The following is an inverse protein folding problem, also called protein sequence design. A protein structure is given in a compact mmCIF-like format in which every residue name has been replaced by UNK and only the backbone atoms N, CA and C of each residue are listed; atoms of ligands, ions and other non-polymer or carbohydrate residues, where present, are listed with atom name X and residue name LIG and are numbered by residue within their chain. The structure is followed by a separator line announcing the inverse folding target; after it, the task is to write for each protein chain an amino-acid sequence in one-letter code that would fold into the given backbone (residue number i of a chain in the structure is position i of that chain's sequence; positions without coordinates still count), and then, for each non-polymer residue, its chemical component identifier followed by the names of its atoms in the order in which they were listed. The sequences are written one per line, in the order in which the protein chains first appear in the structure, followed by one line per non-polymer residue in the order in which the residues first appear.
data_IF_564810932793
#
_entry.id   IF_564810932793
#
_cell.length_a   1.000
_cell.length_b   1.000
_cell.length_c   1.000
_cell.angle_alpha   90.00
_cell.angle_beta   90.00
_cell.angle_gamma   90.00
#
_symmetry.space_group_name_H-M   'P 1'
#
loop_
_entity.id
_entity.type
_entity.pdbx_description
1 polymer ?
#
# COMPACT_ATOMS: atom_id res chain seq x y z
N UNK A 1 34.34 -15.00 -17.99
CA UNK A 1 33.26 -15.47 -17.35
C UNK A 1 33.16 -16.28 -18.36
N UNK A 2 32.63 -17.42 -17.27
CA UNK A 2 32.56 -18.84 -17.65
C UNK A 2 31.09 -18.18 -18.79
N UNK A 3 30.84 -18.79 -20.11
CA UNK A 3 29.49 -19.06 -21.00
C UNK A 3 28.18 -19.54 -20.17
N UNK A 4 28.05 -18.76 -19.13
CA UNK A 4 26.88 -19.79 -18.25
C UNK A 4 25.62 -19.99 -19.30
N UNK A 5 25.55 -20.68 -20.07
CA UNK A 5 24.52 -21.50 -20.94
C UNK A 5 22.95 -21.72 -19.66
N UNK A 6 21.87 -20.98 -20.44
CA UNK A 6 20.93 -21.50 -19.63
C UNK A 6 20.42 -23.33 -20.09
N UNK A 7 19.76 -23.76 -19.56
CA UNK A 7 19.15 -25.25 -19.87
C UNK A 7 18.25 -24.80 -21.28
N UNK A 8 18.58 -25.97 -22.17
CA UNK A 8 17.90 -25.30 -23.64
C UNK A 8 16.33 -25.33 -23.53
N UNK A 9 15.70 -26.23 -22.43
CA UNK A 9 14.02 -25.50 -21.83
C UNK A 9 13.86 -24.76 -21.54
N UNK A 10 14.50 -23.76 -20.93
CA UNK A 10 14.38 -21.93 -20.50
C UNK A 10 15.16 -21.41 -21.16
N UNK A 11 13.63 -20.26 -21.27
CA UNK A 11 13.88 -18.86 -22.00
C UNK A 11 14.06 -17.75 -21.23
N UNK A 12 14.31 -16.52 -21.58
CA UNK A 12 14.22 -15.39 -20.88
C UNK A 12 13.41 -14.71 -21.63
N UNK A 13 12.09 -13.80 -20.91
CA UNK A 13 11.55 -12.89 -21.56
C UNK A 13 11.07 -12.00 -19.99
N UNK A 14 10.65 -10.55 -20.76
CA UNK A 14 9.99 -9.79 -19.79
C UNK A 14 8.72 -10.35 -19.39
N UNK A 15 8.03 -9.88 -18.12
CA UNK A 15 7.13 -10.48 -17.67
C UNK A 15 5.53 -10.06 -18.37
N UNK A 16 4.98 -10.37 -18.53
CA UNK A 16 3.76 -10.59 -19.42
C UNK A 16 2.43 -10.15 -18.30
N UNK A 17 1.21 -9.39 -18.86
CA UNK A 17 0.14 -9.19 -17.24
C UNK A 17 -0.34 -10.68 -17.25
N UNK A 18 -0.08 -11.63 -18.29
CA UNK A 18 -0.77 -13.22 -17.28
C UNK A 18 0.06 -13.35 -16.23
N UNK A 19 1.27 -13.30 -16.43
CA UNK A 19 2.31 -13.56 -15.28
C UNK A 19 2.14 -13.19 -13.98
N UNK A 20 1.10 -12.07 -13.58
CA UNK A 20 0.78 -11.07 -12.17
C UNK A 20 0.87 -12.45 -10.98
N UNK A 21 -0.16 -13.21 -11.19
CA UNK A 21 -0.59 -13.60 -10.35
C UNK A 21 0.82 -14.64 -10.31
N UNK A 22 1.23 -15.70 -11.44
CA UNK A 22 2.26 -16.29 -11.01
C UNK A 22 3.65 -15.61 -10.16
N UNK A 23 3.75 -14.49 -10.70
CA UNK A 23 4.59 -13.59 -9.52
C UNK A 23 4.51 -13.59 -7.92
N UNK A 24 3.52 -12.87 -8.45
CA UNK A 24 2.96 -12.39 -6.65
C UNK A 24 2.27 -13.94 -6.11
N UNK A 25 2.34 -15.14 -6.40
CA UNK A 25 2.59 -16.76 -5.98
C UNK A 25 3.91 -17.29 -5.89
N UNK A 26 4.76 -16.82 -6.36
CA UNK A 26 5.98 -17.01 -6.60
C UNK A 26 6.24 -17.14 -4.89
N UNK A 27 6.58 -18.69 -4.19
CA UNK A 27 6.85 -18.46 -2.73
C UNK A 27 8.33 -17.91 -2.95
N UNK A 28 8.11 -16.67 -2.05
CA UNK A 28 9.38 -15.80 -1.75
C UNK A 28 9.81 -16.71 -0.64
N UNK A 29 10.56 -17.30 -0.57
CA UNK A 29 10.69 -18.21 0.40
C UNK A 29 11.13 -17.47 1.99
N UNK A 30 10.93 -17.62 3.01
CA UNK A 30 11.02 -16.55 3.65
C UNK A 30 12.10 -16.76 4.50
N UNK A 31 13.14 -15.68 4.12
CA UNK A 31 14.52 -15.61 4.44
C UNK A 31 14.29 -15.25 6.22
N UNK A 32 14.36 -16.04 6.79
CA UNK A 32 14.69 -16.28 8.10
C UNK A 32 13.94 -15.13 9.56
N UNK A 33 13.06 -14.18 8.87
CA UNK A 33 12.20 -13.33 10.04
C UNK A 33 11.10 -12.75 10.26
N UNK A 34 10.04 -12.79 8.35
CA UNK A 34 9.28 -12.34 8.84
C UNK A 34 7.75 -13.03 7.98
N UNK A 35 7.91 -14.52 8.20
CA UNK A 35 7.12 -15.79 7.95
C UNK A 35 5.78 -15.41 7.83
N UNK A 36 5.63 -14.45 8.88
CA UNK A 36 4.06 -13.98 9.46
C UNK A 36 3.23 -13.10 8.67
N UNK A 37 4.47 -12.47 8.06
CA UNK A 37 3.68 -10.73 7.27
C UNK A 37 3.11 -11.45 5.66
N UNK A 38 4.11 -12.26 5.35
CA UNK A 38 3.62 -12.17 3.79
C UNK A 38 2.82 -13.60 3.50
N UNK A 39 2.85 -14.49 4.40
CA UNK A 39 1.74 -15.80 4.35
C UNK A 39 0.54 -15.29 4.67
N UNK A 40 0.36 -14.08 5.75
CA UNK A 40 -0.73 -12.88 5.46
C UNK A 40 -1.33 -12.70 4.67
N UNK A 41 -0.49 -12.03 3.52
CA UNK A 41 -0.69 -11.19 2.42
C UNK A 41 -1.53 -11.98 1.82
N UNK A 42 -0.76 -13.31 1.70
CA UNK A 42 -0.99 -14.34 0.11
C UNK A 42 -2.43 -14.80 0.67
N UNK A 43 -2.61 -15.14 2.17
CA UNK A 43 -3.99 -15.80 2.28
C UNK A 43 -4.81 -14.62 2.24
N UNK A 44 -4.77 -13.60 2.53
CA UNK A 44 -5.75 -12.10 2.42
C UNK A 44 -5.97 -12.43 0.88
N UNK A 45 -5.22 -12.10 -0.09
CA UNK A 45 -5.47 -11.83 -1.41
C UNK A 45 -6.29 -13.49 -2.01
N UNK A 46 -6.04 -14.52 -1.25
CA UNK A 46 -6.05 -15.79 -1.79
C UNK A 46 -7.93 -15.54 -1.57
N UNK A 47 -8.13 -15.04 0.02
CA UNK A 47 -9.41 -15.26 0.40
C UNK A 47 -10.47 -14.01 -0.20
N UNK A 48 -9.40 -13.21 -0.59
CA UNK A 48 -10.46 -12.14 -1.69
C UNK A 48 -10.52 -12.45 -2.58
N UNK A 49 -10.06 -13.57 -3.66
CA UNK A 49 -10.05 -13.95 -4.87
C UNK A 49 -11.14 -15.08 -4.53
N UNK A 50 -11.18 -15.57 -3.65
CA UNK A 50 -12.48 -17.27 -3.57
C UNK A 50 -14.00 -16.33 -3.40
N UNK A 51 -13.28 -15.46 -2.42
CA UNK A 51 -14.87 -14.44 -1.99
C UNK A 51 -15.64 -13.42 -3.27
N UNK A 52 -14.56 -13.15 -3.96
CA UNK A 52 -15.23 -12.59 -5.27
C UNK A 52 -15.58 -13.64 -6.31
N UNK A 53 -14.75 -14.85 -6.12
CA UNK A 53 -15.75 -15.47 -7.39
C UNK A 53 -16.71 -16.64 -6.96
N UNK A 54 -16.44 -16.50 -5.83
CA UNK A 54 -18.11 -17.19 -4.36
C UNK A 54 -19.00 -16.03 -5.21
N UNK A 55 -18.66 -14.58 -4.84
CA UNK A 55 -19.99 -13.37 -5.14
C UNK A 55 -20.47 -13.62 -6.61
N UNK A 56 -19.85 -13.63 -7.52
CA UNK A 56 -20.02 -14.10 -8.73
C UNK A 56 -20.62 -14.92 -9.43
N UNK A 57 -20.29 -16.34 -8.81
CA UNK A 57 -21.29 -17.74 -8.96
C UNK A 57 -22.39 -17.27 -8.54
N UNK A 58 -22.67 -17.02 -7.18
CA UNK A 58 -24.06 -16.69 -6.12
C UNK A 58 -24.78 -15.84 -6.81
N UNK A 59 -24.54 -14.99 -7.71
CA UNK A 59 -24.87 -13.43 -8.12
C UNK A 59 -25.58 -14.53 -9.63
N UNK A 60 -24.46 -15.21 -10.28
CA UNK A 60 -25.04 -16.13 -11.28
C UNK A 60 -25.82 -17.39 -11.24
N UNK A 61 -25.89 -17.47 -9.91
CA UNK A 61 -26.84 -18.69 -9.41
C UNK A 61 -28.39 -18.20 -9.27
N UNK A 62 -28.43 -16.70 -8.62
CA UNK A 62 -29.46 -15.73 -8.43
C UNK A 62 -30.46 -15.71 -9.69
N UNK A 63 -29.46 -15.29 -10.18
CA UNK A 63 -30.00 -14.80 -11.90
C UNK A 63 -30.56 -15.93 -12.71
N UNK A 64 -30.23 -17.22 -12.89
CA UNK A 64 -30.56 -18.02 -13.18
C UNK A 64 -31.51 -18.60 -12.53
N UNK A 65 -31.80 -18.81 -11.07
CA UNK A 65 -32.92 -19.22 -10.24
C UNK A 65 -33.91 -17.93 -10.71
N UNK A 66 -34.02 -16.97 -11.20
CA UNK A 66 -35.26 -15.50 -11.32
C UNK A 66 -35.27 -15.94 -12.79
N UNK A 67 -34.35 -16.31 -13.61
CA UNK A 67 -35.02 -16.85 -15.20
C UNK A 67 -35.63 -17.93 -14.91
N UNK A 68 -35.26 -19.04 -14.24
CA UNK A 68 -35.61 -20.52 -14.46
C UNK A 68 -37.28 -20.50 -13.50
N UNK A 69 -37.35 -19.70 -12.56
CA UNK A 69 -38.95 -19.42 -12.00
C UNK A 69 -40.02 -18.40 -12.83
N UNK A 70 -39.10 -17.67 -13.86
CA UNK A 70 -39.86 -16.61 -14.87
C UNK A 70 -40.47 -18.04 -15.90
N UNK A 71 -39.69 -18.64 -16.25
CA UNK A 71 -40.34 -19.21 -17.53
C UNK A 71 -40.47 -20.71 -16.96
N UNK A 72 -40.58 -21.27 -15.71
CA UNK A 72 -41.18 -22.40 -15.42
C UNK A 72 -42.71 -21.61 -15.27
N UNK A 73 -43.19 -20.16 -14.62
CA UNK A 73 -43.95 -19.81 -14.47
C UNK A 73 -45.10 -19.65 -15.62
N UNK A 74 -43.98 -19.01 -16.79
CA UNK A 74 -44.78 -18.65 -17.98
C UNK A 74 -45.29 -20.65 -18.74
N UNK A 75 -44.10 -21.53 -18.63
CA UNK A 75 -44.85 -23.08 -18.85
C UNK A 75 -46.01 -23.09 -17.79
N UNK A 76 -45.88 -23.57 -16.96
CA UNK A 76 -46.87 -23.72 -15.82
C UNK A 76 -48.59 -23.68 -16.35
N UNK A 77 -48.37 -22.15 -16.29
CA UNK A 77 -49.71 -21.68 -16.81
C UNK A 77 -49.80 -21.99 -18.47
N UNK A 78 -49.11 -22.25 -18.96
CA UNK A 78 -49.75 -22.27 -20.69
C UNK A 78 -49.97 -23.71 -20.56
N UNK A 79 -48.84 -24.71 -19.80
CA UNK A 79 -49.37 -25.92 -19.81
C UNK A 79 -50.96 -26.52 -19.16
N UNK A 80 -50.97 -25.86 -17.88
CA UNK A 80 -52.39 -25.63 -17.47
C UNK A 80 -53.52 -25.04 -18.00
N UNK A 81 -53.68 -24.02 -18.68
CA UNK A 81 -54.54 -23.58 -19.76
C UNK A 81 -54.43 -24.41 -20.79
N UNK A 82 -54.11 -25.34 -21.60
CA UNK A 82 -53.50 -25.71 -22.73
C UNK A 82 -54.24 -27.60 -22.19
N UNK A 83 -54.63 -27.94 -20.84
CA UNK A 83 -54.55 -29.37 -20.71
C UNK A 83 -55.67 -29.23 -20.44
N UNK A 84 -56.73 -29.82 -21.34
CA UNK A 84 -58.63 -30.26 -21.30
C UNK A 84 -58.63 -30.86 -20.05
N UNK A 85 -58.09 -31.46 -19.69
CA UNK A 85 -58.45 -32.02 -17.95
C UNK A 85 -58.58 -31.44 -16.63
N UNK A 86 -58.81 -30.10 -16.93
CA UNK A 86 -59.48 -29.50 -15.88
C UNK A 86 -60.69 -28.96 -16.36
N UNK A 87 -61.40 -28.63 -15.79
CA UNK A 87 -63.05 -28.34 -16.30
C UNK A 87 -62.21 -27.01 -15.41
N UNK A 88 -62.99 -25.75 -16.77
CA UNK A 88 -63.22 -24.52 -16.77
C UNK A 88 -63.35 -23.59 -15.16
N UNK A 89 -64.04 -24.48 -14.66
CA UNK A 89 -64.17 -23.58 -12.82
C UNK A 89 -63.17 -24.20 -11.86
N UNK A 90 -62.23 -25.06 -12.02
CA UNK A 90 -61.14 -25.35 -11.36
C UNK A 90 -60.24 -24.59 -11.99
N UNK A 91 -59.74 -24.45 -13.80
CA UNK A 91 -58.59 -23.69 -13.83
C UNK A 91 -58.66 -22.14 -13.27
N UNK A 92 -60.10 -21.71 -13.11
CA UNK A 92 -60.24 -20.38 -12.46
C UNK A 92 -59.80 -20.42 -11.33
N UNK A 93 -60.02 -21.29 -10.45
CA UNK A 93 -60.06 -21.60 -9.19
C UNK A 93 -58.35 -21.72 -8.51
N UNK A 94 -57.61 -22.43 -9.62
CA UNK A 94 -56.43 -23.06 -9.28
C UNK A 94 -55.28 -21.82 -9.87
N UNK A 95 -55.70 -20.95 -10.75
CA UNK A 95 -55.25 -19.91 -11.30
C UNK A 95 -55.12 -18.94 -9.80
N UNK A 96 -56.29 -18.43 -9.38
CA UNK A 96 -56.53 -17.86 -8.03
C UNK A 96 -55.33 -18.36 -6.93
N UNK A 97 -55.70 -19.65 -6.88
CA UNK A 97 -54.66 -20.60 -5.51
C UNK A 97 -53.97 -19.80 -5.97
N UNK A 98 -52.83 -20.34 -7.37
CA UNK A 98 -51.44 -19.62 -7.50
C UNK A 98 -50.72 -18.84 -7.36
N UNK A 99 -51.62 -18.19 -8.03
CA UNK A 99 -51.47 -16.45 -8.18
C UNK A 99 -51.88 -15.53 -7.08
N UNK A 100 -52.75 -15.92 -6.20
CA UNK A 100 -53.32 -14.76 -5.64
C UNK A 100 -54.48 -13.96 -6.65
N UNK A 101 -55.33 -13.32 -5.80
CA UNK A 101 -56.34 -12.09 -6.24
C UNK A 101 -55.80 -11.99 -7.58
N UNK A 102 -56.52 -12.11 -9.21
CA UNK A 102 -55.69 -12.22 -10.33
C UNK A 102 -55.83 -10.36 -10.60
N UNK A 103 -57.09 -9.78 -10.25
CA UNK A 103 -56.96 -8.46 -9.77
C UNK A 103 -56.08 -7.30 -9.33
N UNK A 104 -55.11 -7.83 -8.51
CA UNK A 104 -53.91 -7.34 -7.58
C UNK A 104 -52.40 -7.82 -8.17
N UNK A 105 -52.28 -8.82 -9.03
CA UNK A 105 -51.03 -9.40 -9.40
C UNK A 105 -50.62 -8.75 -10.27
N UNK A 106 -51.08 -7.65 -11.22
CA UNK A 106 -50.13 -7.21 -12.19
C UNK A 106 -49.56 -5.42 -12.10
N UNK A 107 -49.49 -5.67 -10.44
CA UNK A 107 -48.61 -4.40 -10.25
C UNK A 107 -47.87 -4.93 -8.97
N UNK A 108 -47.39 -5.47 -8.71
CA UNK A 108 -46.77 -5.90 -7.12
C UNK A 108 -45.02 -6.30 -7.34
N UNK A 109 -44.70 -7.02 -8.43
CA UNK A 109 -43.61 -7.25 -8.47
C UNK A 109 -42.90 -6.37 -9.68
N UNK A 110 -43.16 -5.26 -10.20
CA UNK A 110 -43.22 -4.16 -10.82
C UNK A 110 -42.64 -2.65 -9.96
N UNK A 111 -42.66 -3.07 -8.50
CA UNK A 111 -42.81 -1.87 -7.80
C UNK A 111 -41.86 -1.85 -6.20
N UNK A 112 -40.83 -3.00 -6.79
CA UNK A 112 -39.58 -2.93 -5.53
C UNK A 112 -38.68 -2.14 -6.17
N UNK A 113 -38.77 -0.80 -6.54
CA UNK A 113 -37.21 0.18 -7.08
C UNK A 113 -36.16 0.18 -5.91
N UNK A 114 -36.30 -0.75 -4.62
CA UNK A 114 -35.22 -1.04 -3.75
C UNK A 114 -34.03 -1.57 -4.42
N UNK A 115 -34.89 -3.31 -5.08
CA UNK A 115 -34.17 -3.86 -6.19
C UNK A 115 -33.41 -3.68 -6.40
N UNK A 116 -33.70 -2.77 -7.91
CA UNK A 116 -32.88 -2.37 -9.38
C UNK A 116 -31.95 -1.16 -8.58
N UNK A 117 -31.99 -0.48 -7.36
CA UNK A 117 -31.01 0.66 -7.16
C UNK A 117 -30.18 0.05 -6.55
N UNK A 118 -30.49 -1.53 -5.43
CA UNK A 118 -29.08 -2.35 -4.92
C UNK A 118 -28.44 -2.83 -6.09
N UNK A 119 -29.06 -3.01 -6.75
CA UNK A 119 -27.75 -3.96 -8.19
C UNK A 119 -27.05 -2.73 -8.97
N UNK A 120 -28.16 -1.53 -9.20
CA UNK A 120 -27.17 -0.63 -9.74
C UNK A 120 -26.00 -0.22 -8.86
N UNK A 121 -26.22 0.00 -8.23
CA UNK A 121 -25.33 0.69 -7.00
C UNK A 121 -24.15 0.02 -6.68
N UNK A 122 -24.44 -1.80 -6.81
CA UNK A 122 -23.20 -2.84 -7.24
C UNK A 122 -22.33 -2.87 -7.90
N UNK A 123 -23.09 -3.03 -9.60
CA UNK A 123 -22.45 -2.78 -10.44
C UNK A 123 -22.13 -1.59 -10.95
N UNK A 124 -22.52 -0.35 -10.28
CA UNK A 124 -21.45 1.09 -10.25
C UNK A 124 -20.43 0.79 -9.37
N UNK A 125 -20.39 0.17 -8.05
CA UNK A 125 -19.54 0.45 -7.11
C UNK A 125 -18.12 -0.31 -8.07
N UNK A 126 -18.60 -1.69 -8.77
CA UNK A 126 -17.31 -2.59 -9.30
C UNK A 126 -16.82 -2.19 -10.60
N UNK A 127 -17.66 -0.72 -11.13
CA UNK A 127 -17.03 -0.15 -12.24
C UNK A 127 -16.18 0.99 -12.13
N UNK A 128 -16.52 1.36 -10.65
CA UNK A 128 -15.65 2.40 -10.53
C UNK A 128 -14.12 1.75 -9.70
N UNK A 129 -14.64 0.46 -8.71
CA UNK A 129 -12.77 0.32 -8.26
C UNK A 129 -12.46 -0.87 -8.96
N UNK A 130 -12.90 -1.51 -9.65
CA UNK A 130 -12.21 -2.03 -11.39
C UNK A 130 -11.09 -1.08 -11.80
N UNK A 131 -10.71 -0.28 -12.09
CA UNK A 131 -9.79 0.64 -12.81
C UNK A 131 -8.90 0.55 -11.84
N UNK A 132 -9.50 0.80 -10.45
CA UNK A 132 -7.96 1.34 -9.24
C UNK A 132 -6.82 -0.02 -9.23
N UNK A 133 -7.79 -1.38 -9.22
CA UNK A 133 -7.44 -2.38 -9.02
C UNK A 133 -6.70 -3.03 -9.95
N UNK A 134 -6.71 -2.47 -11.63
CA UNK A 134 -5.97 -2.82 -12.67
C UNK A 134 -4.80 -1.91 -12.97
N UNK A 135 -4.99 -0.36 -11.97
CA UNK A 135 -3.95 0.37 -12.02
C UNK A 135 -2.80 -0.27 -11.12
N UNK A 136 -3.38 -0.70 -10.16
CA UNK A 136 -2.41 -1.00 -8.77
C UNK A 136 -1.43 -2.69 -9.59
N UNK A 137 -2.34 -3.82 -9.78
CA UNK A 137 -1.89 -4.67 -11.01
C UNK A 137 -0.67 -4.37 -11.92
N UNK A 138 -1.06 -3.24 -12.53
CA UNK A 138 -0.44 -2.81 -13.72
C UNK A 138 1.15 -2.35 -13.03
N UNK A 139 1.18 -1.75 -12.14
CA UNK A 139 2.18 -1.11 -11.48
C UNK A 139 3.27 -2.32 -10.79
N UNK A 140 2.38 -3.08 -11.00
CA UNK A 140 3.30 -4.64 -10.51
C UNK A 140 4.09 -5.24 -11.37
N UNK A 141 3.84 -5.12 -12.39
CA UNK A 141 4.58 -6.16 -13.88
C UNK A 141 5.68 -5.24 -14.36
N UNK A 142 5.42 -3.86 -14.41
CA UNK A 142 6.25 -2.64 -14.98
C UNK A 142 7.46 -3.24 -14.36
N UNK A 143 9.16 -3.51 -15.07
CA UNK A 143 10.48 -3.38 -15.30
C UNK A 143 10.42 -5.11 -14.53
N UNK A 144 9.54 -6.12 -14.72
CA UNK A 144 10.13 -7.65 -14.44
C UNK A 144 10.47 -8.21 -15.26
N UNK A 145 11.78 -9.06 -15.18
CA UNK A 145 12.04 -10.42 -16.03
C UNK A 145 11.83 -11.73 -15.39
N UNK A 146 11.49 -12.65 -16.62
CA UNK A 146 11.40 -13.68 -15.73
C UNK A 146 12.20 -14.91 -16.67
N UNK A 147 12.32 -15.94 -15.98
CA UNK A 147 12.80 -17.29 -16.77
C UNK A 147 11.71 -18.09 -16.88
N UNK A 148 11.39 -18.82 -17.74
CA UNK A 148 10.56 -19.66 -18.14
C UNK A 148 11.29 -21.15 -18.63
N UNK A 149 11.00 -21.56 -18.16
CA UNK A 149 11.57 -23.62 -18.24
C UNK A 149 10.37 -24.60 -18.28
N UNK A 150 9.76 -25.09 -19.55
CA UNK A 150 8.69 -26.02 -19.40
C UNK A 150 7.26 -25.56 -19.64
N UNK A 151 7.16 -24.12 -19.59
CA UNK A 151 6.22 -23.10 -19.60
C UNK A 151 5.62 -23.16 -18.01
N UNK A 152 6.70 -23.11 -17.08
CA UNK A 152 6.68 -22.52 -15.76
C UNK A 152 7.91 -21.60 -15.68
N UNK A 153 7.43 -20.64 -14.29
CA UNK A 153 8.03 -19.03 -14.35
C UNK A 153 9.21 -19.97 -13.41
N UNK A 154 10.66 -20.12 -13.20
CA UNK A 154 11.27 -20.78 -12.56
C UNK A 154 12.32 -19.89 -11.71
N UNK A 155 12.87 -18.52 -12.40
CA UNK A 155 12.92 -17.22 -12.11
C UNK A 155 12.56 -16.01 -12.15
N UNK A 156 12.75 -15.13 -11.09
CA UNK A 156 11.96 -13.18 -11.88
C UNK A 156 12.92 -12.63 -10.94
N UNK A 157 13.08 -11.48 -11.71
CA UNK A 157 14.34 -10.52 -11.21
C UNK A 157 13.09 -9.07 -11.63
N UNK A 158 13.29 -8.60 -10.30
CA UNK A 158 12.24 -7.04 -10.74
C UNK A 158 13.31 -6.21 -10.28
N UNK A 159 13.03 -4.75 -11.11
CA UNK A 159 14.33 -3.76 -11.31
C UNK A 159 13.35 -2.55 -11.09
N UNK A 160 13.87 -1.60 -10.09
CA UNK A 160 13.39 -0.34 -10.10
C UNK A 160 14.82 0.74 -11.04
N UNK A 161 13.76 1.00 -12.80
CA UNK A 161 14.70 1.79 -13.43
C UNK A 161 14.68 3.01 -13.30
N UNK A 162 15.68 3.81 -12.60
CA UNK A 162 15.78 5.28 -12.74
C UNK A 162 16.64 5.75 -14.30
N UNK A 163 16.93 7.38 -14.32
CA UNK A 163 17.49 7.40 -15.32
C UNK A 163 18.98 7.36 -15.22
N UNK A 164 19.63 7.26 -14.51
CA UNK A 164 21.14 7.17 -14.22
C UNK A 164 21.57 5.95 -14.08
N UNK A 165 20.45 5.17 -13.24
CA UNK A 165 20.94 3.69 -12.45
C UNK A 165 19.42 2.89 -12.36
N UNK A 166 19.59 1.23 -11.75
CA UNK A 166 18.76 1.12 -12.14
C UNK A 166 19.08 -0.33 -10.57
N UNK A 167 18.33 -0.49 -9.83
CA UNK A 167 18.43 -0.96 -8.60
C UNK A 167 17.52 -2.50 -9.35
N UNK A 168 18.51 -3.65 -8.58
CA UNK A 168 17.52 -5.06 -8.95
C UNK A 168 17.26 -5.33 -7.05
N UNK A 169 15.98 -4.65 -7.27
CA UNK A 169 15.19 -4.69 -6.07
C UNK A 169 14.85 -5.90 -5.52
N UNK A 170 15.13 -7.12 -6.16
CA UNK A 170 14.33 -8.56 -5.95
C UNK A 170 14.99 -9.67 -7.07
N UNK A 171 15.36 -10.45 -7.05
CA UNK A 171 15.95 -11.82 -7.49
C UNK A 171 15.08 -12.85 -6.88
N UNK A 172 14.85 -13.59 -7.89
CA UNK A 172 14.08 -14.85 -7.05
C UNK A 172 14.41 -16.05 -7.94
N UNK A 173 14.54 -17.13 -7.42
CA UNK A 173 15.33 -18.34 -8.09
C UNK A 173 14.21 -19.57 -7.38
N UNK A 174 13.39 -20.19 -7.78
CA UNK A 174 12.74 -20.98 -7.65
C UNK A 174 13.42 -22.58 -6.67
N UNK A 175 13.60 -23.37 -5.22
CA UNK A 175 14.51 -23.84 -4.85
C UNK A 175 14.99 -24.86 -5.47
N UNK A 176 13.94 -25.77 -6.23
CA UNK A 176 14.23 -26.61 -7.27
C UNK A 176 15.59 -26.77 -8.40
N UNK A 177 15.31 -25.00 -8.63
CA UNK A 177 16.12 -24.77 -9.68
C UNK A 177 17.75 -23.70 -9.31
N UNK A 178 17.61 -23.81 -7.95
CA UNK A 178 19.19 -23.09 -7.46
C UNK A 178 20.00 -24.12 -7.77
N UNK A 179 21.48 -23.66 -7.82
CA UNK A 179 22.67 -23.50 -8.52
C UNK A 179 22.50 -24.24 -9.67
N UNK A 180 21.70 -24.43 -10.72
CA UNK A 180 21.85 -24.33 -11.60
C UNK A 180 22.42 -23.51 -12.97
N UNK A 181 23.02 -22.11 -12.30
CA UNK A 181 23.46 -20.85 -13.26
C UNK A 181 22.32 -20.50 -13.88
N UNK A 182 21.08 -20.34 -13.08
CA UNK A 182 19.75 -19.92 -13.69
C UNK A 182 19.44 -18.32 -13.01
N UNK A 183 19.90 -18.37 -11.91
CA UNK A 183 20.19 -16.64 -11.43
C UNK A 183 20.71 -15.98 -11.61
N UNK A 184 22.51 -16.45 -12.20
CA UNK A 184 23.61 -15.95 -12.68
C UNK A 184 23.30 -15.96 -14.03
N UNK A 185 22.75 -16.65 -15.01
CA UNK A 185 22.24 -15.97 -16.17
C UNK A 185 21.26 -15.16 -16.14
N UNK A 186 20.28 -14.90 -15.03
CA UNK A 186 19.52 -14.01 -15.25
C UNK A 186 20.11 -12.43 -15.20
N UNK A 187 20.69 -12.56 -14.01
CA UNK A 187 21.38 -11.25 -13.76
C UNK A 187 22.48 -10.96 -14.82
N UNK A 188 23.02 -11.83 -15.90
CA UNK A 188 23.70 -11.31 -16.77
C UNK A 188 22.92 -11.01 -17.80
N UNK A 189 21.79 -11.53 -18.31
CA UNK A 189 21.32 -11.10 -19.04
C UNK A 189 20.42 -9.45 -18.74
N UNK A 190 20.35 -9.27 -17.72
CA UNK A 190 19.86 -8.29 -17.12
C UNK A 190 20.88 -7.14 -17.51
N UNK A 191 22.15 -7.61 -16.98
CA UNK A 191 23.27 -6.79 -17.38
C UNK A 191 23.74 -6.55 -18.75
N UNK A 192 23.41 -7.17 -19.68
CA UNK A 192 23.43 -6.80 -20.96
C UNK A 192 22.49 -5.71 -21.72
N UNK A 193 21.42 -6.18 -20.86
CA UNK A 193 19.76 -4.94 -21.56
C UNK A 193 20.25 -3.89 -21.04
N UNK A 194 21.11 -3.15 -19.87
CA UNK A 194 20.63 -1.90 -19.93
C UNK A 194 22.19 -1.81 -19.49
N UNK A 195 22.60 -0.38 -20.13
CA UNK A 195 23.92 0.24 -20.17
C UNK A 195 24.41 1.03 -18.92
N UNK A 196 23.41 1.25 -18.03
CA UNK A 196 23.22 2.09 -16.44
C UNK A 196 23.99 0.88 -16.05
N UNK A 197 24.59 1.52 -14.42
CA UNK A 197 25.35 0.58 -13.71
C UNK A 197 23.75 0.20 -12.83
N UNK A 198 24.04 -1.38 -12.38
CA UNK A 198 22.93 -2.08 -11.79
C UNK A 198 23.76 -1.89 -10.53
N UNK A 199 22.62 -1.75 -9.31
CA UNK A 199 22.84 -1.80 -7.85
C UNK A 199 21.49 -2.81 -6.99
N UNK A 200 22.42 -3.28 -6.37
CA UNK A 200 21.44 -4.19 -5.40
C UNK A 200 21.73 -4.72 -3.72
N UNK A 201 20.93 -4.64 -2.96
CA UNK A 201 21.07 -4.71 -1.97
C UNK A 201 20.68 -6.15 -1.50
N UNK A 202 22.04 -7.19 -1.22
CA UNK A 202 21.30 -9.13 -0.74
C UNK A 202 21.64 -8.85 0.66
N UNK A 203 21.75 -10.33 1.00
CA UNK A 203 22.04 -11.09 1.82
C UNK A 203 23.33 -10.99 1.95
N UNK A 204 24.30 -11.10 3.62
CA UNK A 204 25.40 -11.27 3.29
C UNK A 204 26.08 -12.92 2.88
N UNK A 205 25.24 -14.06 2.52
CA UNK A 205 25.27 -15.29 2.48
C UNK A 205 25.29 -15.60 0.88
N UNK A 206 24.48 -14.32 0.19
CA UNK A 206 24.54 -14.08 -1.52
C UNK A 206 25.62 -12.77 -1.76
N UNK A 207 26.50 -12.62 -0.63
CA UNK A 207 27.67 -11.59 -1.71
C UNK A 207 28.22 -12.17 -2.39
N UNK A 208 28.97 -13.51 -1.94
CA UNK A 208 30.05 -13.93 -3.21
C UNK A 208 29.53 -14.07 -4.24
N UNK A 209 27.85 -14.67 -4.72
CA UNK A 209 27.66 -14.88 -5.27
C UNK A 209 27.25 -13.44 -6.50
N UNK A 210 27.40 -12.89 -6.04
CA UNK A 210 26.91 -11.61 -6.95
C UNK A 210 28.27 -10.92 -6.93
N UNK A 211 29.37 -10.90 -6.29
CA UNK A 211 30.76 -10.74 -6.83
C UNK A 211 31.22 -11.53 -7.79
N UNK A 212 31.21 -13.06 -7.68
CA UNK A 212 31.32 -13.64 -8.77
C UNK A 212 30.92 -13.71 -10.28
N UNK A 213 29.81 -12.57 -10.15
CA UNK A 213 28.81 -12.19 -11.35
C UNK A 213 29.69 -10.85 -12.03
N UNK A 214 30.80 -10.32 -10.95
CA UNK A 214 31.51 -9.03 -11.32
C UNK A 214 30.82 -7.74 -10.56
N UNK A 215 29.94 -7.99 -9.37
CA UNK A 215 29.89 -7.03 -8.72
C UNK A 215 30.63 -6.58 -7.42
N UNK A 216 31.17 -4.90 -7.67
CA UNK A 216 32.00 -4.52 -6.43
C UNK A 216 31.07 -4.08 -5.20
N UNK A 217 31.90 -4.56 -4.24
CA UNK A 217 31.03 -4.26 -2.89
C UNK A 217 31.66 -2.86 -2.76
N UNK A 218 29.96 -2.10 -2.35
CA UNK A 218 30.60 -0.75 -1.86
C UNK A 218 30.77 -0.51 -0.53
N UNK A 219 31.15 0.30 0.02
CA UNK A 219 31.41 0.96 1.22
C UNK A 219 30.31 1.29 2.04
N UNK A 220 30.08 0.96 3.10
CA UNK A 220 28.94 1.66 3.61
C UNK A 220 28.79 2.82 3.37
N UNK A 221 30.21 3.81 3.18
CA UNK A 221 30.53 5.15 2.92
C UNK A 221 29.93 5.66 1.59
N UNK A 222 30.51 4.78 0.63
CA UNK A 222 29.85 5.25 -0.75
C UNK A 222 28.02 5.15 -1.08
N UNK A 223 27.68 3.77 -0.46
CA UNK A 223 26.21 4.06 -0.30
C UNK A 223 25.75 4.78 0.50
N UNK A 224 25.79 6.15 0.96
CA UNK A 224 25.51 7.39 1.18
C UNK A 224 24.99 7.74 -0.50
N UNK A 225 25.22 7.39 -1.45
CA UNK A 225 24.70 7.92 -2.73
C UNK A 225 23.52 6.95 -3.17
N UNK A 226 23.11 5.69 -2.45
CA UNK A 226 22.43 4.60 -3.31
C UNK A 226 20.82 5.13 -1.96
N UNK A 227 21.51 5.14 -0.63
CA UNK A 227 19.80 5.63 0.43
C UNK A 227 19.47 7.00 -0.20
N UNK A 228 20.08 7.93 -0.89
CA UNK A 228 19.39 9.19 -1.59
C UNK A 228 18.21 8.61 -2.84
N UNK A 229 18.44 7.40 -2.96
CA UNK A 229 17.49 7.09 -4.35
C UNK A 229 16.43 6.11 -3.60
N UNK A 230 17.03 5.05 -3.01
CA UNK A 230 15.78 4.42 -1.93
C UNK A 230 14.93 4.92 -0.99
N UNK A 231 15.37 6.25 -0.44
CA UNK A 231 14.84 7.03 0.58
C UNK A 231 14.97 6.27 1.93
N UNK A 232 16.10 5.72 2.33
CA UNK A 232 16.38 5.11 3.65
C UNK A 232 16.80 6.08 3.94
N UNK A 233 16.24 6.35 5.33
CA UNK A 233 16.06 6.93 6.40
C UNK A 233 17.63 7.19 7.46
N UNK A 234 18.20 7.69 7.80
CA UNK A 234 19.36 8.01 8.38
C UNK A 234 18.18 8.32 10.33
N UNK A 235 18.32 7.26 11.44
CA UNK A 235 18.19 7.70 12.08
C UNK A 235 19.03 8.38 13.28
N UNK A 236 19.06 9.74 13.36
CA UNK A 236 20.18 10.11 14.27
C UNK A 236 19.84 10.91 15.72
N UNK A 237 20.33 11.12 16.35
CA UNK A 237 19.74 11.83 17.90
C UNK A 237 20.49 13.03 17.91
N UNK A 238 19.76 13.74 18.70
CA UNK A 238 20.74 15.16 19.41
C UNK A 238 20.63 14.76 20.89
N UNK A 239 21.12 14.42 21.48
CA UNK A 239 21.56 14.98 23.03
C UNK A 239 21.51 16.32 23.44
N UNK A 240 20.42 17.23 23.82
CA UNK A 240 20.56 18.38 24.25
C UNK A 240 20.52 19.22 25.64
N UNK A 241 20.98 17.93 26.28
CA UNK A 241 21.51 17.80 27.87
C UNK A 241 22.95 18.22 28.04
N UNK A 242 23.68 17.73 27.27
CA UNK A 242 25.04 17.70 27.11
C UNK A 242 25.37 19.25 26.40
N UNK A 243 25.76 19.98 27.33
CA UNK A 243 26.53 21.50 26.50
C UNK A 243 27.73 21.38 25.35
N UNK A 244 26.87 21.39 24.79
CA UNK A 244 27.87 21.68 23.44
C UNK A 244 28.76 22.82 23.15
N UNK A 245 29.81 22.64 24.11
CA UNK A 245 30.89 23.88 24.40
C UNK A 245 31.76 24.09 23.15
N UNK A 246 31.86 23.09 22.40
CA UNK A 246 32.98 23.12 21.00
C UNK A 246 32.10 22.97 19.99
N UNK A 247 31.09 23.49 19.47
CA UNK A 247 30.11 22.73 18.01
C UNK A 247 29.86 24.31 17.83
N UNK A 248 30.00 25.37 18.41
CA UNK A 248 29.69 26.79 18.36
C UNK A 248 30.57 27.87 17.21
N UNK A 249 31.50 27.75 17.26
CA UNK A 249 32.52 28.18 16.27
C UNK A 249 32.12 27.91 14.72
N UNK A 250 32.20 26.52 14.47
CA UNK A 250 32.25 26.44 13.13
C UNK A 250 30.75 26.89 12.64
N UNK A 251 29.59 26.55 13.21
CA UNK A 251 27.98 26.99 12.70
C UNK A 251 27.99 28.51 12.87
N UNK A 252 28.61 29.43 13.44
CA UNK A 252 28.41 30.66 13.88
C UNK A 252 29.05 31.23 12.73
N UNK A 253 30.07 30.70 11.43
CA UNK A 253 30.70 31.86 10.79
C UNK A 253 29.64 31.58 9.23
N UNK A 254 29.05 30.79 9.69
CA UNK A 254 28.20 30.39 8.17
C UNK A 254 26.46 31.35 8.09
N UNK A 255 26.19 31.21 9.22
CA UNK A 255 25.44 31.72 9.36
C UNK A 255 25.18 33.36 9.71
N UNK A 256 26.81 34.34 9.52
CA UNK A 256 26.69 35.58 9.90
C UNK A 256 26.28 36.47 8.31
N UNK A 257 26.27 35.70 7.26
CA UNK A 257 25.47 36.27 5.92
C UNK A 257 23.85 36.17 5.89
N UNK A 258 23.41 35.57 6.94
CA UNK A 258 21.91 35.05 6.68
C UNK A 258 21.46 36.40 7.48
N UNK A 259 20.80 36.89 7.21
CA UNK A 259 19.72 37.95 7.73
C UNK A 259 18.46 37.25 8.67
N UNK A 260 19.19 37.08 10.10
CA UNK A 260 18.18 36.35 10.70
C UNK A 260 16.79 36.89 11.42
N UNK A 261 16.74 38.39 11.09
CA UNK A 261 15.51 39.51 11.66
C UNK A 261 14.30 38.94 10.74
N UNK A 262 14.38 39.04 9.52
CA UNK A 262 13.35 38.37 9.29
C UNK A 262 12.60 37.11 8.82
N UNK A 263 13.65 35.99 9.34
CA UNK A 263 12.83 34.35 9.82
C UNK A 263 12.13 34.35 11.17
N UNK A 264 10.95 34.08 11.33
CA UNK A 264 10.57 33.64 12.59
C UNK A 264 9.88 32.33 12.43
N UNK A 265 10.59 31.70 13.68
CA UNK A 265 9.97 30.47 13.99
C UNK A 265 9.01 30.38 15.40
N UNK A 266 7.71 29.80 15.13
CA UNK A 266 6.84 29.64 15.80
C UNK A 266 6.31 28.22 15.86
N UNK A 267 5.42 28.00 17.34
CA UNK A 267 4.56 27.24 17.20
C UNK A 267 3.39 27.43 16.37
N UNK A 268 2.66 26.48 15.50
CA UNK A 268 1.70 26.67 14.93
C UNK A 268 0.40 27.37 16.19
N UNK A 269 -0.70 27.96 15.22
CA UNK A 269 -1.69 27.78 16.23
C UNK A 269 -3.02 27.67 15.37
N UNK A 270 -4.35 27.83 15.97
CA UNK A 270 -5.67 26.50 15.28
C UNK A 270 -5.65 27.26 13.56
N UNK A 271 -5.30 28.44 13.52
CA UNK A 271 -5.56 29.51 12.72
C UNK A 271 -4.90 29.26 11.47
N UNK A 272 -3.36 28.62 11.42
CA UNK A 272 -2.34 27.97 10.52
C UNK A 272 -2.62 26.58 10.36
N UNK A 273 -3.81 26.11 10.28
CA UNK A 273 -4.34 24.66 9.95
C UNK A 273 -4.27 25.02 8.48
N UNK A 274 -5.04 25.41 7.87
CA UNK A 274 -5.04 25.70 6.54
C UNK A 274 -4.07 26.19 5.79
N UNK A 275 -3.24 26.89 6.28
CA UNK A 275 -2.14 27.25 5.66
C UNK A 275 -1.11 25.35 5.30
N UNK A 276 -0.59 25.16 7.06
CA UNK A 276 0.14 23.93 6.73
C UNK A 276 -0.68 22.87 6.18
N UNK A 277 -2.08 22.73 6.12
CA UNK A 277 -2.76 21.35 4.95
C UNK A 277 -2.08 21.80 3.89
N UNK A 278 -2.08 23.20 3.14
CA UNK A 278 -1.68 23.70 1.60
C UNK A 278 -0.26 22.92 1.58
N UNK A 279 0.50 23.72 2.17
CA UNK A 279 2.03 22.87 1.84
C UNK A 279 2.31 21.34 2.02
N UNK A 280 1.27 20.99 3.16
CA UNK A 280 1.95 19.23 2.71
C UNK A 280 1.24 18.99 1.77
N UNK A 281 0.19 19.38 1.13
CA UNK A 281 -0.54 18.67 -0.11
C UNK A 281 0.52 19.27 -1.50
N UNK A 282 1.46 20.29 -1.29
CA UNK A 282 2.68 20.82 -2.04
C UNK A 282 4.03 19.80 -1.79
N UNK A 283 4.08 19.15 -0.67
CA UNK A 283 5.38 18.90 -0.46
C UNK A 283 5.06 17.29 -0.80
N UNK A 284 6.36 16.71 -1.68
CA UNK A 284 6.24 15.55 -2.11
C UNK A 284 6.80 14.22 -1.24
N UNK A 285 7.01 14.73 0.26
CA UNK A 285 6.83 13.75 1.42
C UNK A 285 5.47 13.44 1.39
N UNK A 286 4.38 14.06 0.85
CA UNK A 286 2.99 13.15 1.00
C UNK A 286 3.00 11.89 0.88
N UNK A 287 3.45 11.71 -0.06
CA UNK A 287 3.99 9.77 -0.66
C UNK A 287 3.84 9.17 0.68
N UNK A 288 4.19 9.45 1.56
CA UNK A 288 4.31 9.33 2.56
C UNK A 288 2.96 8.26 3.36
N UNK A 289 2.03 9.15 2.88
CA UNK A 289 0.81 8.95 3.14
C UNK A 289 -0.40 8.18 2.67
N UNK A 290 0.73 7.91 1.62
CA UNK A 290 -0.03 6.95 0.28
C UNK A 290 -0.47 6.00 1.24
N UNK A 291 0.18 5.08 1.75
CA UNK A 291 -0.03 3.68 2.65
C UNK A 291 -1.50 4.03 3.53
N UNK A 292 -1.33 4.86 4.23
CA UNK A 292 -2.97 5.06 4.98
C UNK A 292 -4.04 5.40 4.15
N UNK A 293 -3.82 5.85 3.26
CA UNK A 293 -5.24 6.02 2.18
C UNK A 293 -4.62 4.38 1.80
N UNK A 294 -4.06 3.57 1.36
CA UNK A 294 -4.23 2.25 0.62
C UNK A 294 -4.83 0.87 1.85
N UNK A 295 -4.42 1.12 3.47
CA UNK A 295 -5.15 0.78 4.31
C UNK A 295 -6.50 1.19 4.20
N UNK A 296 -6.64 2.53 4.52
CA UNK A 296 -8.20 2.89 4.67
C UNK A 296 -8.96 1.92 3.34
N UNK A 297 -8.42 2.18 2.08
CA UNK A 297 -9.07 1.62 0.68
C UNK A 297 -9.46 0.43 1.21
N UNK A 298 -8.23 -0.62 2.03
CA UNK A 298 -8.22 -1.88 1.62
C UNK A 298 -9.33 -1.70 3.22
N UNK A 299 -9.47 -1.52 4.58
CA UNK A 299 -10.64 -1.12 5.28
C UNK A 299 -11.74 -1.19 4.75
N UNK A 300 -12.18 -0.21 3.82
CA UNK A 300 -13.67 0.32 3.18
C UNK A 300 -13.71 -0.86 2.50
N UNK A 301 -12.50 -1.15 1.37
CA UNK A 301 -13.18 -2.65 0.45
C UNK A 301 -13.64 -3.89 1.25
N UNK A 302 -12.77 -4.18 2.52
CA UNK A 302 -12.80 -5.49 2.85
C UNK A 302 -14.12 -5.26 3.40
N UNK A 303 -14.71 -3.61 4.24
CA UNK A 303 -16.06 -3.81 5.10
C UNK A 303 -16.90 -4.08 4.07
N UNK A 304 -16.83 -3.49 2.83
CA UNK A 304 -17.99 -3.87 1.58
C UNK A 304 -18.10 -4.92 1.21
N UNK A 305 -17.00 -5.57 0.94
CA UNK A 305 -17.07 -6.66 0.88
C UNK A 305 -17.83 -7.83 1.84
N UNK A 306 -17.95 -7.79 3.40
CA UNK A 306 -18.98 -8.44 4.52
C UNK A 306 -19.97 -7.95 4.22
N UNK A 307 -20.57 -6.75 3.72
CA UNK A 307 -21.82 -6.03 3.60
C UNK A 307 -22.34 -6.74 2.79
N UNK A 308 -21.72 -7.04 1.35
CA UNK A 308 -22.26 -7.54 -0.11
C UNK A 308 -22.58 -8.96 0.18
N UNK A 309 -21.49 -9.82 1.06
CA UNK A 309 -21.49 -11.46 1.35
C UNK A 309 -22.90 -11.07 2.16
N UNK A 310 -23.07 -10.54 2.83
CA UNK A 310 -24.39 -10.64 3.91
C UNK A 310 -25.79 -9.96 2.76
N UNK A 311 -25.77 -9.45 2.09
CA UNK A 311 -26.99 -8.97 1.24
C UNK A 311 -26.98 -10.30 0.35
N UNK A 312 -25.88 -11.29 -0.23
CA UNK A 312 -26.36 -12.03 -0.96
C UNK A 312 -26.87 -13.57 0.07
N UNK A 313 -26.44 -13.49 1.16
CA UNK A 313 -26.79 -14.39 1.93
C UNK A 313 -28.08 -14.42 2.17
N UNK A 314 -28.99 -12.93 2.41
CA UNK A 314 -30.04 -12.69 2.38
C UNK A 314 -30.92 -13.29 1.25
N UNK A 315 -30.51 -12.27 0.48
CA UNK A 315 -31.22 -12.92 -1.18
C UNK A 315 -31.63 -14.59 -1.08
N UNK A 316 -30.23 -15.57 -0.59
CA UNK A 316 -30.36 -17.13 -0.56
C UNK A 316 -31.71 -17.29 0.19
N UNK A 317 -31.78 -16.66 1.17
CA UNK A 317 -32.55 -17.03 2.32
C UNK A 317 -34.01 -16.42 1.97
N UNK A 318 -33.85 -15.69 1.06
CA UNK A 318 -35.36 -15.06 0.08
C UNK A 318 -35.69 -16.29 -0.32
N UNK A 319 -34.90 -16.61 -1.48
CA UNK A 319 -35.11 -17.56 -2.82
C UNK A 319 -35.54 -18.66 -2.27
N UNK A 320 -34.64 -19.49 -1.20
CA UNK A 320 -35.30 -20.22 -0.50
C UNK A 320 -36.36 -20.51 0.59
N UNK A 321 -37.06 -19.56 0.43
CA UNK A 321 -38.65 -19.41 1.26
C UNK A 321 -37.92 -19.26 2.61
N UNK A 322 -37.32 -19.53 3.46
CA UNK A 322 -36.79 -19.40 4.47
C UNK A 322 -37.13 -17.69 5.38
N UNK A 323 -36.96 -16.98 4.11
CA UNK A 323 -37.12 -15.53 4.90
C UNK A 323 -38.78 -15.42 5.21
N UNK A 324 -39.40 -16.21 5.20
CA UNK A 324 -40.62 -15.79 5.50
C UNK A 324 -40.77 -16.14 7.17
N UNK A 325 -39.97 -16.86 7.94
CA UNK A 325 -39.89 -16.85 9.29
C UNK A 325 -39.72 -15.04 9.90
N UNK A 326 -40.75 -14.69 10.94
CA UNK A 326 -40.48 -13.45 11.16
C UNK A 326 -39.51 -13.16 12.22
N UNK A 327 -39.07 -14.34 12.45
CA UNK A 327 -37.72 -14.24 13.24
C UNK A 327 -36.47 -13.79 13.23
N UNK A 328 -36.40 -14.67 11.41
CA UNK A 328 -35.55 -14.10 11.05
C UNK A 328 -35.53 -12.85 10.19
N UNK A 329 -36.41 -12.23 9.74
CA UNK A 329 -36.93 -10.99 9.09
C UNK A 329 -36.34 -9.73 10.55
N UNK A 330 -36.58 -9.93 11.67
CA UNK A 330 -36.34 -9.43 12.51
C UNK A 330 -34.98 -9.78 13.17
N UNK A 331 -34.43 -10.77 12.99
CA UNK A 331 -32.95 -10.92 13.30
C UNK A 331 -32.17 -10.76 12.43
N UNK A 332 -32.69 -10.73 11.08
CA UNK A 332 -31.32 -10.04 9.95
C UNK A 332 -31.64 -8.36 9.76
N UNK A 333 -33.02 -8.26 9.47
CA UNK A 333 -32.88 -6.61 9.55
C UNK A 333 -32.22 -5.59 10.72
N UNK A 334 -32.42 -5.96 11.89
CA UNK A 334 -31.52 -5.61 13.30
C UNK A 334 -30.04 -5.96 13.31
N UNK A 335 -29.61 -6.58 12.93
CA UNK A 335 -28.87 -7.26 12.58
C UNK A 335 -27.52 -6.77 11.61
N UNK A 336 -28.22 -6.40 10.26
CA UNK A 336 -27.72 -6.16 8.86
C UNK A 336 -27.44 -4.73 9.32
N UNK A 337 -29.14 -3.90 9.74
CA UNK A 337 -28.63 -2.54 10.02
C UNK A 337 -27.86 -2.03 11.08
N UNK A 338 -27.80 -2.93 12.02
CA UNK A 338 -26.72 -2.34 13.25
C UNK A 338 -25.09 -2.28 12.80
N UNK A 339 -24.85 -4.11 11.86
CA UNK A 339 -23.50 -3.77 11.01
C UNK A 339 -23.13 -2.81 10.08
N UNK A 340 -24.28 -2.24 9.49
CA UNK A 340 -24.45 -1.07 8.48
C UNK A 340 -23.94 -0.06 9.13
N UNK A 341 -24.65 0.36 10.14
CA UNK A 341 -24.43 1.42 10.87
C UNK A 341 -23.04 1.32 11.36
N UNK A 342 -22.82 0.62 12.38
CA UNK A 342 -21.43 0.15 12.88
C UNK A 342 -20.03 0.62 11.80
N UNK A 343 -20.41 -0.08 10.57
CA UNK A 343 -19.22 0.07 10.01
C UNK A 343 -19.39 1.92 9.00
N UNK A 344 -20.58 1.61 8.70
CA UNK A 344 -20.83 3.37 8.26
C UNK A 344 -20.35 4.76 8.98
N UNK A 345 -20.46 4.42 10.58
CA UNK A 345 -19.86 5.01 11.65
C UNK A 345 -18.77 4.68 11.88
N UNK A 346 -18.45 3.31 12.32
CA UNK A 346 -17.13 3.60 13.35
C UNK A 346 -16.03 3.25 12.55
N UNK A 347 -15.89 2.93 10.85
CA UNK A 347 -14.91 3.17 10.16
C UNK A 347 -13.95 4.44 9.94
N UNK A 348 -15.37 5.34 9.30
CA UNK A 348 -14.85 6.71 9.08
C UNK A 348 -14.78 7.42 10.48
N UNK A 349 -14.85 7.44 11.59
CA UNK A 349 -14.84 7.42 12.98
C UNK A 349 -13.52 7.32 13.22
N UNK A 350 -13.20 5.91 13.19
CA UNK A 350 -11.85 5.18 13.63
C UNK A 350 -11.11 6.23 12.42
N UNK A 351 -11.27 6.28 11.31
CA UNK A 351 -10.20 6.79 10.59
C UNK A 351 -10.05 8.44 10.76
N UNK A 352 -11.26 9.11 10.58
CA UNK A 352 -11.14 10.64 11.55
C UNK A 352 -10.26 10.28 12.88
N UNK A 353 -10.84 9.41 14.05
CA UNK A 353 -9.78 9.72 15.22
C UNK A 353 -8.41 9.10 15.12
N UNK A 354 -7.76 8.69 13.41
CA UNK A 354 -6.33 7.98 12.90
C UNK A 354 -6.10 9.43 12.68
N UNK A 355 -6.51 10.04 11.79
CA UNK A 355 -6.06 11.19 11.30
C UNK A 355 -6.21 12.58 12.70
N UNK A 356 -7.17 12.60 13.22
CA UNK A 356 -6.94 13.86 14.57
C UNK A 356 -6.13 13.37 15.37
N UNK A 357 -6.22 11.80 16.14
CA UNK A 357 -5.66 11.46 16.97
C UNK A 357 -4.28 11.40 16.87
N UNK A 358 -3.58 11.49 15.69
CA UNK A 358 -2.40 11.75 15.14
C UNK A 358 -1.54 13.22 15.62
N UNK A 359 -2.87 14.37 16.21
CA UNK A 359 -2.37 15.47 16.74
C UNK A 359 -2.56 15.21 17.82
N UNK A 360 -2.96 14.64 18.86
CA UNK A 360 -2.45 14.66 20.27
C UNK A 360 -1.37 14.71 21.19
N UNK A 361 -0.27 14.63 20.42
CA UNK A 361 1.24 14.34 20.57
C UNK A 361 1.70 14.93 19.70
N UNK A 362 1.43 15.66 19.05
CA UNK A 362 2.23 16.49 17.60
C UNK A 362 2.42 17.99 18.00
N UNK A 363 3.31 18.27 17.81
CA UNK A 363 2.97 19.80 17.46
C UNK A 363 4.08 20.75 16.52
N UNK A 364 3.65 21.31 15.56
CA UNK A 364 3.82 21.80 14.52
C UNK A 364 4.81 22.95 14.55
N UNK A 365 5.92 23.04 14.14
CA UNK A 365 6.55 24.98 14.38
C UNK A 365 6.56 25.16 12.69
N UNK A 366 6.55 26.38 12.65
CA UNK A 366 6.15 27.40 11.65
C UNK A 366 7.72 28.15 11.48
N UNK A 367 7.83 27.74 10.53
CA UNK A 367 8.97 29.33 9.59
C UNK A 367 8.49 30.30 8.82
N UNK A 368 8.58 31.38 9.38
CA UNK A 368 7.93 32.30 8.65
C UNK A 368 9.06 33.54 8.12
N UNK A 369 8.54 33.85 6.74
CA UNK A 369 9.49 34.77 6.33
C UNK A 369 8.77 35.97 5.90
N UNK A 370 8.58 37.09 6.34
CA UNK A 370 7.90 38.39 5.59
C UNK A 370 6.51 38.27 6.44
N UNK A 371 6.25 37.16 7.44
CA UNK A 371 4.60 36.83 7.59
C UNK A 371 4.10 36.30 6.57
N UNK A 372 4.98 35.09 5.63
CA UNK A 372 4.75 34.38 4.62
C UNK A 372 4.73 33.43 5.04
N UNK A 373 4.25 32.14 5.27
CA UNK A 373 4.85 31.01 5.84
C UNK A 373 5.55 29.47 4.84
N UNK A 374 6.66 29.16 4.94
CA UNK A 374 7.46 28.97 4.00
C UNK A 374 8.55 27.81 4.81
N UNK A 375 7.79 26.99 5.87
CA UNK A 375 8.19 25.90 6.29
C UNK A 375 7.82 25.66 7.32
N UNK A 376 7.79 24.24 7.80
CA UNK A 376 7.05 23.95 8.80
C UNK A 376 7.76 22.43 9.10
N UNK A 377 7.56 21.83 10.47
CA UNK A 377 8.15 21.24 11.14
C UNK A 377 7.21 20.12 11.90
N UNK A 378 7.43 18.97 11.74
CA UNK A 378 6.15 18.40 13.11
C UNK A 378 6.83 17.63 13.97
N UNK A 379 7.13 18.05 15.74
CA UNK A 379 7.74 17.42 16.52
C UNK A 379 6.64 16.19 17.17
N UNK A 380 6.68 15.00 17.55
CA UNK A 380 5.94 14.27 18.24
C UNK A 380 6.81 13.99 19.81
N UNK A 381 5.92 14.58 20.81
CA UNK A 381 6.53 14.34 22.22
C UNK A 381 6.03 13.28 22.64
N UNK A 382 7.45 12.74 23.46
CA UNK A 382 7.47 11.70 24.44
C UNK A 382 7.59 11.65 25.65
N UNK A 383 7.66 11.18 26.57
CA UNK A 383 7.95 11.03 27.89
C UNK A 383 9.66 11.13 27.98
N UNK A 384 10.37 11.17 27.62
CA UNK A 384 11.89 10.60 27.09
C UNK A 384 12.54 11.57 26.12
N UNK A 385 11.65 11.92 25.15
CA UNK A 385 12.40 12.60 23.85
C UNK A 385 11.79 12.93 22.64
N UNK A 386 11.78 13.70 21.95
CA UNK A 386 11.28 14.42 21.12
C UNK A 386 11.42 13.34 19.40
N UNK A 387 10.73 13.61 18.70
CA UNK A 387 11.10 12.90 17.47
C UNK A 387 10.43 14.00 16.53
N UNK A 388 11.23 14.73 15.87
CA UNK A 388 11.22 15.42 14.14
C UNK A 388 10.77 14.20 12.96
N UNK A 389 9.53 14.13 13.21
CA UNK A 389 8.39 13.03 12.66
C UNK A 389 9.35 13.56 10.58
N UNK A 390 9.06 14.88 10.61
CA UNK A 390 9.29 15.82 8.89
C UNK A 390 9.26 16.78 9.67
N UNK A 391 10.40 17.61 8.41
CA UNK A 391 10.55 19.06 8.29
C UNK A 391 10.84 19.38 6.85
N UNK A 392 9.58 20.48 6.18
CA UNK A 392 9.86 20.85 5.02
C UNK A 392 9.70 22.82 4.79
N UNK A 393 11.20 22.76 3.93
CA UNK A 393 10.69 23.80 3.50
C UNK A 393 10.88 24.11 2.17
N UNK A 394 10.36 25.31 1.55
CA UNK A 394 10.25 25.53 0.45
C UNK A 394 11.51 25.18 -0.49
N UNK A 395 11.55 24.74 -1.27
CA UNK A 395 12.64 23.99 -1.74
C UNK A 395 13.11 25.38 -2.75
N UNK A 396 12.18 26.62 -3.14
CA UNK A 396 13.03 27.79 -3.28
C UNK A 396 14.02 28.56 -2.86
N UNK A 397 14.40 28.12 -1.50
CA UNK A 397 15.13 28.72 -0.55
C UNK A 397 16.60 28.49 -0.09
N UNK A 398 17.02 28.83 0.62
CA UNK A 398 18.55 28.05 0.94
C UNK A 398 18.57 27.26 1.45
N UNK A 399 19.69 26.34 2.14
CA UNK A 399 19.42 25.28 2.38
C UNK A 399 19.72 25.68 4.06
N UNK A 400 20.51 26.65 4.38
CA UNK A 400 20.58 27.01 5.14
C UNK A 400 19.67 28.09 6.25
N UNK A 401 18.44 28.01 5.61
CA UNK A 401 17.12 28.18 5.97
C UNK A 401 16.60 27.48 7.51
N UNK A 402 16.92 25.66 6.60
CA UNK A 402 16.60 24.48 6.74
C UNK A 402 17.71 24.04 8.46
N UNK A 403 19.11 25.19 8.47
CA UNK A 403 20.09 24.98 9.02
C UNK A 403 19.40 25.67 10.37
N UNK A 404 18.99 26.71 10.55
CA UNK A 404 18.40 28.01 10.95
C UNK A 404 17.58 27.14 12.18
N UNK A 405 16.30 26.99 10.74
CA UNK A 405 14.70 26.63 11.58
C UNK A 405 14.82 25.54 12.29
N UNK A 406 15.96 24.29 12.15
CA UNK A 406 16.05 23.11 12.69
C UNK A 406 16.97 23.38 14.11
N UNK A 407 18.17 24.89 14.24
CA UNK A 407 17.90 24.87 15.28
C UNK A 407 17.65 25.90 16.01
N UNK A 408 16.32 26.76 15.64
CA UNK A 408 15.70 27.14 16.44
C UNK A 408 14.53 26.21 17.35
N UNK A 409 14.41 25.34 16.63
CA UNK A 409 13.55 24.02 17.32
C UNK A 409 14.89 23.35 18.30
N UNK A 410 15.46 23.45 18.12
CA UNK A 410 16.49 22.34 18.88
C UNK A 410 16.56 23.55 20.36
N UNK A 411 17.35 24.52 20.11
CA UNK A 411 17.27 25.77 21.18
C UNK A 411 15.79 25.94 21.89
N UNK A 412 14.91 25.72 21.34
CA UNK A 412 13.36 25.76 21.94
C UNK A 412 12.90 24.18 22.92
N UNK A 413 14.15 23.88 23.27
CA UNK A 413 13.76 22.28 23.59
C UNK A 413 14.61 21.45 24.63
N UNK A 414 14.32 20.73 25.88
CA UNK A 414 15.55 20.67 26.62
C UNK A 414 15.76 19.06 26.28
N UNK A 415 14.65 18.40 25.79
CA UNK A 415 14.76 16.60 25.70
C UNK A 415 15.86 16.20 24.23
N UNK A 416 16.06 15.16 24.57
CA UNK A 416 17.24 14.63 23.45
C UNK A 416 15.80 14.60 22.22
N UNK A 417 16.19 15.14 21.00
CA UNK A 417 15.79 14.92 19.67
C UNK A 417 15.89 13.78 18.89
N UNK A 418 14.93 12.97 18.57
CA UNK A 418 15.38 11.64 17.00
C UNK A 418 14.79 12.40 16.34
N UNK A 419 15.65 12.03 14.88
CA UNK A 419 15.06 12.26 13.63
C UNK A 419 15.49 11.14 12.92
N UNK A 420 14.73 10.73 12.02
CA UNK A 420 14.63 9.89 10.83
C UNK A 420 14.67 10.68 9.53
N UNK A 421 15.94 10.79 8.57
CA UNK A 421 16.08 11.52 7.53
C UNK A 421 16.59 10.94 6.91
N UNK A 422 15.91 11.74 5.23
CA UNK A 422 16.85 11.21 4.64
C UNK A 422 18.36 11.53 4.28
N UNK A 423 19.34 10.66 3.61
CA UNK A 423 20.86 10.93 3.92
C UNK A 423 20.81 12.21 3.25
N UNK A 424 20.50 12.39 2.17
CA UNK A 424 20.91 13.66 1.50
C UNK A 424 20.81 14.99 3.31
N UNK A 425 20.29 14.88 4.10
CA UNK A 425 20.23 15.70 4.57
C UNK A 425 21.23 15.11 6.08
N UNK A 426 21.62 14.11 5.80
CA UNK A 426 22.62 13.83 7.41
C UNK A 426 23.77 14.60 7.24
N UNK A 427 24.05 15.38 6.19
CA UNK A 427 24.90 16.68 6.71
C UNK A 427 24.55 17.84 7.66
N UNK A 428 23.91 18.18 6.83
CA UNK A 428 22.96 19.14 7.58
C UNK A 428 22.70 18.36 9.19
N UNK A 429 22.30 18.08 9.66
CA UNK A 429 21.59 17.21 10.92
C UNK A 429 23.31 16.81 11.72
N UNK A 430 24.29 16.28 10.80
CA UNK A 430 25.77 16.27 11.55
C UNK A 430 26.45 17.70 12.22
N UNK A 431 26.25 18.03 11.01
CA UNK A 431 26.55 20.05 11.45
C UNK A 431 25.85 20.69 12.87
N UNK A 432 24.67 20.06 12.52
CA UNK A 432 23.58 20.60 14.15
C UNK A 432 23.61 19.91 14.97
N UNK A 433 25.08 18.61 15.20
CA UNK A 433 25.34 18.10 16.14
C UNK A 433 24.96 16.79 16.52
N UNK A 434 23.93 16.11 15.76
CA UNK A 434 23.29 15.26 15.57
C UNK A 434 24.00 14.20 15.29
N UNK A 435 23.88 13.05 16.10
CA UNK A 435 24.90 11.16 15.83
C UNK A 435 23.96 10.43 15.27
N UNK A 436 24.70 9.40 14.34
CA UNK A 436 23.86 8.82 13.75
C UNK A 436 23.61 7.52 14.44
N UNK A 437 22.38 7.07 14.81
CA UNK A 437 22.17 6.10 15.96
C UNK A 437 22.03 4.34 14.62
N UNK A 438 22.22 3.21 14.93
CA UNK A 438 22.14 2.11 14.43
C UNK A 438 20.66 1.87 15.04
N UNK A 439 19.68 1.55 14.04
CA UNK A 439 18.44 1.09 14.34
C UNK A 439 18.26 0.01 15.53
N UNK A 440 19.27 -1.03 15.65
CA UNK A 440 19.52 -1.49 16.64
C UNK A 440 19.18 -1.14 18.27
N UNK A 441 19.56 0.24 18.31
CA UNK A 441 20.19 1.24 19.60
C UNK A 441 18.70 1.80 19.90
N UNK A 442 17.91 1.85 18.78
CA UNK A 442 16.55 2.81 18.64
C UNK A 442 15.50 2.30 19.82
N UNK A 443 14.47 3.00 20.42
CA UNK A 443 13.58 2.21 21.57
C UNK A 443 12.79 1.45 20.80
N UNK A 444 12.59 0.76 21.09
CA UNK A 444 11.50 -0.85 20.44
C UNK A 444 10.68 -0.36 19.90
N UNK A 445 10.03 0.93 20.01
CA UNK A 445 8.75 1.84 19.64
C UNK A 445 9.06 2.16 18.18
N UNK A 446 10.39 2.92 17.90
CA UNK A 446 10.79 3.59 17.01
C UNK A 446 11.56 2.21 16.09
N UNK A 447 11.82 1.72 16.59
CA UNK A 447 12.63 -0.11 16.23
C UNK A 447 11.25 -0.23 14.96
N UNK A 448 9.81 -0.07 15.77
CA UNK A 448 8.60 -0.77 14.39
C UNK A 448 8.49 0.39 13.58
N UNK A 449 8.45 1.72 14.27
CA UNK A 449 8.58 2.74 12.55
C UNK A 449 9.56 3.06 11.58
N UNK A 450 11.14 2.62 12.02
CA UNK A 450 11.97 2.63 11.40
C UNK A 450 12.11 1.53 10.93
N UNK A 451 11.75 -0.05 10.89
CA UNK A 451 11.81 -0.98 10.69
C UNK A 451 10.73 -1.24 9.16
N UNK A 452 9.35 -0.35 9.25
CA UNK A 452 8.48 -0.31 8.50
C UNK A 452 9.48 0.35 7.02
N UNK A 453 10.52 1.75 7.14
CA UNK A 453 10.56 2.16 6.81
C UNK A 453 12.52 2.07 6.18
N UNK A 454 13.07 1.24 6.55
CA UNK A 454 14.62 1.13 6.90
C UNK A 454 14.48 -0.62 6.84
N UNK A 455 14.00 -1.19 6.08
CA UNK A 455 13.88 -3.15 5.88
C UNK A 455 14.85 -3.21 4.79
N UNK A 456 16.17 -2.86 5.43
CA UNK A 456 17.60 -3.02 4.57
C UNK A 456 18.90 -2.92 5.02
N UNK A 457 19.37 -4.45 6.00
CA UNK A 457 20.33 -4.27 6.83
C UNK A 457 21.20 -5.69 5.75
N UNK A 458 21.36 -5.43 4.35
CA UNK A 458 21.63 -6.19 3.48
C UNK A 458 23.04 -5.59 3.57
N UNK A 459 24.18 -6.41 2.77
CA UNK A 459 25.54 -5.79 2.21
C UNK A 459 25.23 -5.39 0.43
N UNK A 460 26.30 -4.31 0.48
CA UNK A 460 25.38 -3.43 -0.94
C UNK A 460 26.47 -3.37 -1.73
N UNK A 461 26.24 -4.11 -3.24
CA UNK A 461 26.96 -4.30 -4.48
C UNK A 461 26.48 -3.47 -5.61
N UNK A 462 27.56 -3.03 -6.80
CA UNK A 462 26.97 -2.18 -7.96
C UNK A 462 28.49 -3.02 -8.96
N UNK A 463 27.27 -3.52 -9.75
CA UNK A 463 27.91 -3.34 -11.27
C UNK A 463 28.52 -2.29 -11.95
N UNK A 464 29.92 -2.31 -12.24
CA UNK A 464 30.29 -0.53 -13.07
C UNK A 464 30.31 -1.63 -14.55
N UNK A 465 28.98 -0.60 -15.46
CA UNK A 465 29.42 -1.67 -17.13
C UNK A 465 30.04 -0.58 -17.69
N UNK A 466 30.50 -0.85 -18.90
CA UNK A 466 31.78 -0.31 -19.63
C UNK A 466 31.57 1.40 -19.63
N UNK A 467 31.87 2.05 -18.65
CA UNK A 467 32.74 3.21 -19.17
C UNK A 467 33.11 3.95 -18.06
N UNK A 468 33.73 3.80 -17.02
CA UNK A 468 34.56 4.30 -16.08
C UNK A 468 35.97 3.75 -15.88
N UNK A 469 36.30 4.03 -17.71
CA UNK A 469 38.10 4.43 -17.55
C UNK A 469 38.16 5.70 -18.25
N UNK A 470 37.74 6.76 -17.67
CA UNK A 470 38.15 7.79 -17.84
C UNK A 470 38.55 8.61 -16.57
#
# INVERSE_FOLDING_TARGET
MQNIKLPPECSFRQAQQKDIWKLLFLPLEPSGRNRNFQVWVTIIQKIFSIILNLSLLLLLISFFSYLLSRKLGEYLVGYIMSSSLVPDIWQVKLAFLLYGNPTGFGATISENPNLWGTMLSFICSFILFSPLIIIILRQVTLNTWVVECNRRIVAAAKLLVYPQQIILNTLYVTPTYRSQGIGSALVTHIKQLFEQPIYLVCLPELVSFYVGLGFLRISSDRLFFLSRINGELVAMVRDNTVSTVGITETTTNTLSNFSVNDYVVRPAQDRDIKLIRSLLFTSPTFDFYLPFGINFTIFASLYFLILTFSCLIYLLLIITGLADNQIFKSIFSNTFLSLTLIGVFIIPIAFIVNILGLQNHSQFFLLEYNQKLIGYARISYKSRYFILNYSYINPSLKPDCEIYFIQQILNSTTKPILVACNYSNVRIYKDLGFIPISIQNLPKKLRLGARINLQWGGMNLVHPNNQASQ
#
